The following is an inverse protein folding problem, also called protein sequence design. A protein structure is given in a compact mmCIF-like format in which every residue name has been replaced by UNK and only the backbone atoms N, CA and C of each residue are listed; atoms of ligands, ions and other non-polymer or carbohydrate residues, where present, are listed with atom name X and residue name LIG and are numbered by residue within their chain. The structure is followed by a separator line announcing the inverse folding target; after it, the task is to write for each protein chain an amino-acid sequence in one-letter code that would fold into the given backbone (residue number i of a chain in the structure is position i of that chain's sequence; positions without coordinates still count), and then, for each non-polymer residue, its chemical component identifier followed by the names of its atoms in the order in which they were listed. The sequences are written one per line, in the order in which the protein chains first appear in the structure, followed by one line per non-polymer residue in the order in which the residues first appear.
data_IF_354721933669
#
_entry.id   IF_354721933669
#
_cell.length_a   1.000
_cell.length_b   1.000
_cell.length_c   1.000
_cell.angle_alpha   90.00
_cell.angle_beta   90.00
_cell.angle_gamma   90.00
#
_symmetry.space_group_name_H-M   'P 1'
#
loop_
_entity.id
_entity.type
_entity.pdbx_description
1 polymer ?
#
# COMPACT_ATOMS: atom_id res chain seq x y z
N UNK A 1 -6.14 -14.75 -5.46
CA UNK A 1 -5.44 -13.74 -5.17
C UNK A 1 -6.42 -13.01 -3.97
N UNK A 2 -5.62 -12.83 -2.68
CA UNK A 2 -6.61 -12.32 -1.05
C UNK A 2 -6.25 -10.95 -1.17
N UNK A 3 -7.35 -10.56 -0.72
CA UNK A 3 -7.54 -8.90 -0.89
C UNK A 3 -7.49 -8.27 0.47
N UNK A 4 -6.18 -7.56 1.17
CA UNK A 4 -6.19 -7.32 2.65
C UNK A 4 -7.06 -5.74 2.64
N UNK A 5 -8.09 -5.81 3.54
CA UNK A 5 -9.19 -5.21 3.60
C UNK A 5 -9.24 -4.14 5.46
N UNK A 6 -8.29 -3.17 4.92
CA UNK A 6 -8.68 -2.53 6.98
C UNK A 6 -9.85 -1.68 6.68
N UNK A 7 -10.95 -2.04 7.85
CA UNK A 7 -11.68 -0.52 7.79
C UNK A 7 -11.02 0.24 8.24
N UNK A 8 -11.00 0.88 7.91
CA UNK A 8 -10.53 2.73 8.45
C UNK A 8 -11.73 3.19 8.96
N UNK A 9 -11.36 3.05 10.73
CA UNK A 9 -12.03 3.47 11.33
C UNK A 9 -11.66 5.63 11.21
N UNK A 10 -12.46 6.05 10.97
CA UNK A 10 -12.40 7.28 11.37
C UNK A 10 -12.55 7.86 12.49
N UNK A 11 -11.50 7.51 13.11
CA UNK A 11 -11.02 8.00 14.72
C UNK A 11 -12.30 9.19 14.50
N UNK A 12 -12.97 9.32 15.40
CA UNK A 12 -13.49 10.97 15.55
C UNK A 12 -12.42 11.16 16.69
N UNK A 13 -12.24 12.15 16.93
CA UNK A 13 -10.51 12.88 17.50
C UNK A 13 -11.19 12.43 19.41
N UNK A 14 -10.09 12.02 20.36
CA UNK A 14 -10.53 11.75 21.60
C UNK A 14 -10.61 13.40 22.08
N UNK A 15 -11.65 13.72 22.97
CA UNK A 15 -11.19 15.00 23.52
C UNK A 15 -9.66 15.03 24.27
N UNK A 16 -9.37 16.33 24.01
CA UNK A 16 -8.12 16.71 25.00
C UNK A 16 -7.75 16.59 26.36
N UNK A 17 -7.05 15.03 26.74
CA UNK A 17 -6.18 14.86 28.17
C UNK A 17 -5.18 15.72 28.26
N UNK A 18 -6.07 16.33 29.16
CA UNK A 18 -4.66 17.45 30.27
C UNK A 18 -3.59 16.52 30.32
N UNK A 19 -2.53 17.20 29.95
CA UNK A 19 -1.22 17.21 30.09
C UNK A 19 -1.20 16.92 31.99
N UNK A 20 -0.73 15.71 32.36
CA UNK A 20 -0.07 15.34 33.62
C UNK A 20 1.31 14.89 33.14
N UNK A 21 2.26 15.14 33.90
CA UNK A 21 4.01 15.39 33.40
C UNK A 21 3.78 13.80 34.44
N UNK A 22 4.36 12.91 34.00
CA UNK A 22 5.27 11.56 34.41
C UNK A 22 6.61 11.85 34.82
N UNK A 23 7.27 11.45 35.87
CA UNK A 23 8.54 11.99 35.79
C UNK A 23 9.58 10.84 34.97
N UNK A 24 10.71 11.68 34.48
CA UNK A 24 11.58 11.34 33.50
C UNK A 24 12.57 10.07 33.94
N UNK A 25 12.47 9.04 33.94
CA UNK A 25 12.87 7.79 34.27
C UNK A 25 13.19 7.18 33.34
N UNK A 26 15.28 7.08 33.25
CA UNK A 26 16.24 6.44 32.06
C UNK A 26 16.08 5.23 32.40
N UNK A 27 15.50 4.98 31.08
CA UNK A 27 15.58 2.88 31.20
C UNK A 27 16.61 3.06 30.53
N UNK A 28 17.74 2.82 30.56
CA UNK A 28 19.12 2.08 29.59
C UNK A 28 18.90 0.56 29.87
N UNK A 29 18.77 0.11 29.46
CA UNK A 29 18.81 -1.48 28.93
C UNK A 29 17.80 -2.43 28.90
N UNK A 30 16.98 -2.84 27.91
CA UNK A 30 17.12 -4.39 27.88
C UNK A 30 16.59 -5.02 26.56
N UNK A 31 16.95 -6.00 25.71
CA UNK A 31 16.55 -6.42 24.54
C UNK A 31 17.78 -5.99 23.25
N UNK A 32 19.10 -6.62 23.81
CA UNK A 32 19.30 -7.37 22.31
C UNK A 32 18.81 -8.34 21.37
N UNK A 33 17.66 -7.31 20.51
CA UNK A 33 17.25 -8.52 19.51
C UNK A 33 18.55 -8.86 18.48
N UNK A 34 19.06 -9.82 18.95
CA UNK A 34 19.47 -10.43 17.27
C UNK A 34 18.77 -10.78 16.39
N UNK A 35 19.11 -9.28 15.63
CA UNK A 35 18.01 -9.29 14.21
C UNK A 35 18.78 -10.14 13.12
N UNK A 36 18.06 -11.53 12.67
CA UNK A 36 18.44 -12.01 11.76
C UNK A 36 18.64 -11.43 10.59
N UNK A 37 20.40 -11.74 10.38
CA UNK A 37 20.51 -10.81 9.42
C UNK A 37 19.84 -11.51 7.85
N UNK A 38 19.08 -12.60 7.79
CA UNK A 38 18.66 -12.85 6.58
C UNK A 38 17.05 -12.07 6.28
N UNK A 39 16.80 -11.96 7.82
CA UNK A 39 15.48 -11.07 7.55
C UNK A 39 15.75 -9.63 7.48
N UNK A 40 16.74 -8.95 7.30
CA UNK A 40 16.98 -7.65 7.20
C UNK A 40 16.95 -7.46 5.30
N UNK A 41 18.09 -8.31 4.89
CA UNK A 41 18.20 -8.80 3.40
C UNK A 41 16.83 -8.63 2.70
N UNK A 42 16.09 -9.67 3.51
CA UNK A 42 15.05 -9.38 2.67
C UNK A 42 13.60 -8.64 3.00
N UNK A 43 14.22 -7.83 3.95
CA UNK A 43 13.27 -6.37 3.59
C UNK A 43 13.52 -5.47 3.44
N UNK A 44 15.01 -5.21 2.34
CA UNK A 44 16.00 -4.44 1.78
C UNK A 44 14.89 -4.60 -0.07
N UNK A 45 15.06 -6.13 -0.15
CA UNK A 45 14.69 -6.67 -1.22
C UNK A 45 13.05 -5.90 -1.26
N UNK A 46 12.10 -6.24 -0.10
CA UNK A 46 10.91 -5.63 -0.58
C UNK A 46 10.42 -4.26 -0.85
N UNK A 47 11.80 -3.47 0.35
CA UNK A 47 11.32 -1.99 0.34
C UNK A 47 12.08 -1.43 -1.24
N UNK A 48 12.53 -1.98 -1.92
CA UNK A 48 13.91 -1.90 -2.92
C UNK A 48 11.98 -2.11 -4.13
N UNK A 49 11.24 -3.14 -3.94
CA UNK A 49 10.11 -3.26 -5.00
C UNK A 49 9.37 -2.76 -4.82
N UNK A 50 8.81 -1.94 -3.63
CA UNK A 50 7.81 -0.78 -3.56
C UNK A 50 7.64 0.58 -4.05
N UNK A 51 7.01 0.98 -4.78
CA UNK A 51 7.00 2.36 -5.61
C UNK A 51 5.61 2.82 -5.06
N UNK A 52 5.98 4.52 -5.52
CA UNK A 52 5.31 5.28 -5.12
C UNK A 52 4.83 5.98 -6.74
N UNK A 53 3.30 5.68 -6.53
CA UNK A 53 2.43 5.84 -7.62
C UNK A 53 1.63 7.37 -7.40
N UNK A 54 2.19 8.17 -8.24
CA UNK A 54 1.42 9.79 -8.43
C UNK A 54 0.21 9.91 -9.82
N UNK A 55 -0.50 9.97 -9.31
CA UNK A 55 -2.20 10.02 -10.22
C UNK A 55 -2.13 11.76 -10.22
N UNK A 56 -2.29 11.97 -11.40
CA UNK A 56 -3.50 12.88 -11.86
C UNK A 56 -4.72 13.01 -12.72
N UNK A 57 -5.73 13.02 -11.89
CA UNK A 57 -6.86 12.76 -11.85
C UNK A 57 -7.78 13.59 -12.40
N UNK A 58 -9.22 13.98 -13.49
CA UNK A 58 -9.91 14.66 -13.64
C UNK A 58 -11.00 14.08 -13.38
N UNK A 59 -11.64 14.48 -12.54
CA UNK A 59 -12.97 13.62 -11.97
C UNK A 59 -14.59 14.13 -12.82
N UNK A 60 -15.31 13.53 -12.99
CA UNK A 60 -16.41 14.07 -13.97
C UNK A 60 -16.95 14.13 -12.84
N UNK A 61 -18.07 15.94 -13.59
CA UNK A 61 -19.54 16.48 -12.35
C UNK A 61 -20.72 15.59 -13.09
N UNK A 62 -21.06 14.89 -12.22
CA UNK A 62 -22.44 14.35 -12.51
C UNK A 62 -23.53 15.32 -12.17
N UNK A 63 -23.53 16.05 -11.80
CA UNK A 63 -24.74 17.28 -11.48
C UNK A 63 -24.40 18.07 -12.87
N UNK A 64 -23.54 18.06 -13.78
CA UNK A 64 -22.87 18.87 -14.97
C UNK A 64 -22.20 18.46 -16.05
N UNK A 65 -22.81 17.14 -16.78
CA UNK A 65 -22.10 16.08 -17.33
C UNK A 65 -20.74 16.46 -18.66
N UNK A 66 -21.68 18.01 -18.95
CA UNK A 66 -21.33 18.45 -20.41
C UNK A 66 -19.23 19.30 -19.37
N UNK A 67 -19.53 19.09 -18.09
CA UNK A 67 -18.07 19.61 -17.28
C UNK A 67 -17.43 19.00 -16.48
N UNK A 68 -16.11 18.91 -16.96
CA UNK A 68 -14.96 18.50 -16.06
C UNK A 68 -14.61 19.47 -14.83
N UNK A 69 -14.69 18.24 -13.43
CA UNK A 69 -13.91 19.12 -12.20
C UNK A 69 -12.64 19.55 -12.43
N UNK A 70 -12.39 20.11 -11.34
CA UNK A 70 -10.78 20.63 -11.19
C UNK A 70 -9.82 19.46 -11.32
N UNK A 71 -8.60 19.23 -11.85
CA UNK A 71 -7.80 18.25 -11.39
C UNK A 71 -7.35 18.17 -10.30
N UNK A 72 -7.05 16.77 -9.90
CA UNK A 72 -6.40 16.55 -8.46
C UNK A 72 -5.59 15.76 -8.73
N UNK A 73 -4.37 15.90 -7.69
CA UNK A 73 -3.23 15.13 -7.63
C UNK A 73 -3.29 13.88 -6.54
N UNK A 74 -2.80 12.97 -7.08
CA UNK A 74 -3.00 12.25 -5.69
C UNK A 74 -1.80 11.03 -5.29
N UNK A 75 -1.62 10.57 -4.20
CA UNK A 75 -0.56 9.41 -3.81
C UNK A 75 -0.76 8.31 -3.55
N UNK A 76 -0.53 7.33 -4.22
CA UNK A 76 -0.32 5.93 -3.54
C UNK A 76 0.41 5.07 -3.85
N UNK A 77 0.70 3.95 -2.96
CA UNK A 77 1.88 2.49 -3.52
C UNK A 77 1.24 1.59 -4.30
N UNK A 78 2.69 1.32 -4.38
CA UNK A 78 2.41 0.09 -5.81
C UNK A 78 3.71 -0.92 -5.26
N UNK A 79 3.49 -2.03 -5.80
CA UNK A 79 4.69 -2.59 -5.91
C UNK A 79 4.67 -3.50 -7.22
N UNK A 80 6.12 -4.08 -7.74
CA UNK A 80 6.52 -4.84 -8.84
C UNK A 80 6.37 -6.14 -8.93
N UNK A 81 5.44 -6.88 -9.20
CA UNK A 81 5.89 -7.62 -9.73
C UNK A 81 5.87 -8.61 -10.94
N UNK A 82 6.61 -9.95 -11.44
CA UNK A 82 6.69 -10.30 -12.73
C UNK A 82 6.29 -9.78 -13.97
N UNK A 83 7.11 -10.11 -14.95
CA UNK A 83 6.32 -9.67 -16.38
C UNK A 83 6.20 -8.21 -16.36
N UNK A 84 7.50 -7.30 -15.44
CA UNK A 84 7.15 -5.83 -15.79
C UNK A 84 5.90 -5.20 -15.44
N UNK A 85 5.28 -5.94 -14.53
CA UNK A 85 4.01 -5.36 -14.11
C UNK A 85 3.97 -4.59 -12.53
N UNK A 86 3.08 -3.78 -12.40
CA UNK A 86 3.05 -3.16 -10.93
C UNK A 86 1.89 -3.52 -10.79
N UNK A 87 1.66 -3.90 -9.14
CA UNK A 87 0.43 -3.83 -8.80
C UNK A 87 -0.03 -2.50 -7.82
N UNK A 88 -1.11 -1.89 -8.13
CA UNK A 88 -2.04 -0.89 -7.30
C UNK A 88 -3.06 -0.91 -7.18
N UNK A 89 -3.82 0.00 -6.17
CA UNK A 89 -5.75 -0.33 -6.16
C UNK A 89 -5.78 0.94 -7.26
N UNK A 90 -7.16 0.05 -7.55
CA UNK A 90 -8.12 0.70 -9.50
C UNK A 90 -8.32 2.06 -8.92
N UNK A 91 -8.65 2.17 -7.62
CA UNK A 91 -9.46 3.77 -7.32
C UNK A 91 -8.41 4.59 -7.15
N UNK A 92 -6.58 4.03 -6.78
CA UNK A 92 -5.46 5.05 -6.89
C UNK A 92 -5.56 5.92 -8.33
N UNK A 93 -5.81 5.23 -9.16
CA UNK A 93 -5.89 5.74 -10.42
C UNK A 93 -7.21 5.81 -11.33
N UNK A 94 -8.50 6.09 -10.36
CA UNK A 94 -9.38 6.33 -11.06
C UNK A 94 -9.41 8.00 -11.61
N UNK A 95 -10.23 8.07 -12.68
CA UNK A 95 -10.29 9.04 -13.71
C UNK A 95 -9.24 9.55 -14.27
N UNK A 96 -7.69 8.71 -14.00
CA UNK A 96 -6.68 8.94 -14.76
C UNK A 96 -6.82 10.11 -15.66
N UNK A 97 -5.91 11.25 -15.94
CA UNK A 97 -5.19 11.82 -16.31
C UNK A 97 -4.20 11.91 -17.21
N UNK A 98 -3.13 11.41 -16.01
CA UNK A 98 -1.54 11.05 -16.17
C UNK A 98 -0.89 10.04 -15.00
N UNK A 99 -0.31 9.39 -14.95
CA UNK A 99 0.18 8.78 -14.00
C UNK A 99 1.98 8.47 -14.22
N UNK A 100 2.42 8.43 -12.67
CA UNK A 100 3.89 8.58 -12.82
C UNK A 100 3.91 8.03 -11.73
N UNK A 101 5.27 6.88 -12.05
CA UNK A 101 5.80 5.93 -10.84
C UNK A 101 6.83 6.96 -10.45
N UNK A 102 7.49 6.39 -9.28
CA UNK A 102 8.30 7.01 -8.42
C UNK A 102 9.27 5.34 -7.76
N UNK A 103 10.64 5.05 -8.19
CA UNK A 103 11.24 3.95 -7.07
C UNK A 103 11.62 4.35 -5.74
N UNK A 104 11.56 3.74 -4.65
CA UNK A 104 12.26 3.57 -3.78
C UNK A 104 13.79 4.20 -3.51
N UNK A 105 14.32 5.15 -3.44
CA UNK A 105 15.84 6.23 -3.61
C UNK A 105 15.78 6.71 -4.94
N UNK A 106 15.02 6.61 -6.17
CA UNK A 106 15.17 7.56 -6.75
C UNK A 106 14.41 8.63 -6.70
N UNK A 107 14.97 9.40 -7.27
CA UNK A 107 14.33 11.37 -7.51
C UNK A 107 13.52 11.01 -8.84
N UNK A 108 13.78 10.32 -9.60
CA UNK A 108 13.35 10.41 -11.37
C UNK A 108 11.82 9.82 -10.69
N UNK A 109 10.79 10.62 -11.87
CA UNK A 109 9.10 10.18 -12.04
C UNK A 109 9.36 9.82 -12.96
N UNK A 110 8.97 8.49 -13.32
CA UNK A 110 8.68 7.46 -14.71
C UNK A 110 7.11 7.92 -15.30
N UNK A 111 6.70 8.07 -16.40
CA UNK A 111 5.45 7.90 -16.92
C UNK A 111 5.04 6.48 -16.48
N UNK A 112 3.85 5.80 -16.73
CA UNK A 112 3.36 4.77 -16.42
C UNK A 112 2.26 4.62 -17.37
N UNK A 113 1.65 3.19 -18.35
CA UNK A 113 0.35 3.30 -17.96
C UNK A 113 -0.27 2.01 -17.46
N UNK A 114 -1.58 1.77 -17.57
CA UNK A 114 -2.94 1.29 -17.53
C UNK A 114 -2.09 -0.11 -18.41
N UNK A 115 -2.18 -1.64 -18.07
CA UNK A 115 -2.59 -2.13 -18.71
C UNK A 115 -3.48 -3.20 -18.40
N UNK A 116 -4.22 -3.22 -17.04
CA UNK A 116 -5.44 -3.88 -16.80
C UNK A 116 -5.81 -2.60 -15.61
N UNK A 117 -7.23 -2.74 -15.44
CA UNK A 117 -8.18 -2.35 -14.52
C UNK A 117 -9.50 -2.79 -14.10
N UNK A 118 -9.32 -3.54 -12.76
CA UNK A 118 -10.55 -4.61 -12.64
C UNK A 118 -11.43 -3.59 -11.13
N UNK A 119 -12.27 -2.84 -11.60
CA UNK A 119 -12.65 -2.20 -10.23
C UNK A 119 -13.66 -2.96 -9.43
N UNK A 120 -13.86 -4.20 -9.81
CA UNK A 120 -14.72 -4.97 -8.93
C UNK A 120 -14.03 -5.40 -7.76
N UNK A 121 -12.59 -5.67 -8.08
CA UNK A 121 -11.66 -5.92 -6.94
C UNK A 121 -10.88 -4.86 -6.39
N UNK A 122 -10.77 -3.55 -6.82
CA UNK A 122 -9.79 -2.53 -6.80
C UNK A 122 -8.64 -2.74 -7.16
N UNK A 123 -8.63 -3.74 -7.79
CA UNK A 123 -7.14 -3.80 -8.96
C UNK A 123 -7.06 -3.20 -9.79
N UNK A 124 -5.36 -2.34 -10.31
CA UNK A 124 -5.04 -2.34 -10.94
C UNK A 124 -3.15 -2.65 -11.43
N UNK A 125 -3.19 -2.96 -13.10
CA UNK A 125 -2.07 -3.56 -13.61
C UNK A 125 -1.10 -2.06 -13.97
N UNK A 126 -0.41 -2.35 -13.83
CA UNK A 126 0.36 -0.78 -14.87
C UNK A 126 1.90 -1.47 -15.14
N UNK A 127 2.33 -0.51 -16.10
CA UNK A 127 4.23 -0.80 -16.72
C UNK A 127 4.60 0.33 -17.11
N UNK A 128 5.58 0.76 -17.12
CA UNK A 128 7.12 1.47 -17.51
C UNK A 128 7.19 1.26 -18.72
N UNK A 129 7.55 1.69 -19.91
CA UNK A 129 7.94 1.32 -20.98
C UNK A 129 9.41 1.80 -21.14
N UNK A 130 10.22 2.71 -19.93
CA UNK A 130 11.19 3.17 -20.29
C UNK A 130 12.56 1.54 -19.31
N UNK A 131 12.74 1.42 -19.79
CA UNK A 131 13.95 0.63 -19.60
C UNK A 131 14.96 0.52 -18.49
N UNK A 132 14.99 1.56 -17.94
CA UNK A 132 16.20 2.02 -16.74
C UNK A 132 14.71 1.94 -15.44
N UNK A 133 13.85 2.04 -15.77
CA UNK A 133 12.82 2.02 -14.58
C UNK A 133 13.43 0.50 -13.93
N UNK A 134 13.41 -0.23 -14.63
CA UNK A 134 13.49 -1.88 -14.37
C UNK A 134 14.52 -2.11 -14.24
N UNK A 135 15.53 -1.69 -13.85
CA UNK A 135 17.35 -1.98 -13.46
C UNK A 135 17.38 -1.91 -12.36
N UNK A 136 17.58 -2.94 -11.48
CA UNK A 136 18.15 -3.43 -10.51
C UNK A 136 16.85 -3.39 -9.43
N UNK A 137 15.69 -3.88 -10.30
CA UNK A 137 14.42 -4.30 -8.99
C UNK A 137 13.83 -5.46 -9.26
N UNK A 138 13.79 -6.17 -8.14
CA UNK A 138 13.44 -7.57 -8.01
C UNK A 138 11.65 -7.59 -7.51
N UNK A 139 11.29 -8.85 -8.58
CA UNK A 139 9.95 -8.58 -8.49
C UNK A 139 9.45 -9.48 -7.69
N UNK A 140 8.49 -9.64 -6.59
CA UNK A 140 7.79 -9.61 -5.74
C UNK A 140 7.10 -11.08 -6.05
N UNK A 141 6.74 -11.98 -5.57
CA UNK A 141 5.74 -12.93 -5.83
C UNK A 141 5.02 -13.13 -5.15
N UNK A 142 3.89 -13.49 -5.57
CA UNK A 142 2.84 -13.56 -4.81
C UNK A 142 2.15 -14.84 -4.06
N UNK A 143 1.97 -14.49 -2.95
CA UNK A 143 1.63 -16.34 -2.42
C UNK A 143 -0.10 -16.40 -2.84
N UNK A 144 -0.53 -17.83 -3.00
CA UNK A 144 -1.77 -18.48 -2.84
C UNK A 144 -2.51 -18.92 -1.86
N UNK A 145 -1.68 -18.98 -0.51
CA UNK A 145 -2.50 -19.26 0.33
C UNK A 145 -3.12 -17.99 1.12
N UNK A 146 -3.95 -18.38 1.80
CA UNK A 146 -4.59 -17.35 2.89
C UNK A 146 -3.95 -17.51 4.08
N UNK A 147 -3.43 -16.41 4.55
CA UNK A 147 -2.75 -16.29 6.25
C UNK A 147 -3.85 -16.70 7.03
N UNK A 148 -3.65 -17.19 8.25
CA UNK A 148 -3.97 -17.87 9.25
C UNK A 148 -4.38 -16.28 10.56
N UNK A 149 -5.27 -16.58 11.01
CA UNK A 149 -5.48 -15.95 12.11
C UNK A 149 -4.39 -16.10 13.53
N UNK A 150 -4.17 -14.60 13.81
CA UNK A 150 -2.77 -14.09 14.45
C UNK A 150 -1.02 -14.41 13.94
N UNK A 151 -1.40 -14.58 12.51
CA UNK A 151 -0.54 -14.40 11.99
C UNK A 151 -0.06 -12.73 11.26
N UNK A 152 1.92 -12.79 11.73
CA UNK A 152 2.52 -11.71 11.66
C UNK A 152 2.03 -11.17 10.21
N UNK A 153 2.05 -9.57 10.13
CA UNK A 153 1.78 -9.65 8.74
C UNK A 153 2.43 -7.97 8.97
N UNK A 154 2.94 -7.84 7.72
CA UNK A 154 4.19 -6.36 7.55
C UNK A 154 3.30 -5.32 6.32
N UNK A 155 3.03 -4.04 6.65
CA UNK A 155 2.51 -3.51 5.69
C UNK A 155 3.39 -2.38 5.38
N UNK A 156 3.92 -2.63 4.01
CA UNK A 156 4.76 -1.40 3.55
C UNK A 156 4.21 -0.46 2.20
N UNK A 157 4.56 0.71 2.33
CA UNK A 157 4.36 2.08 1.82
C UNK A 157 4.58 3.12 2.12
N UNK A 158 4.05 4.02 1.10
CA UNK A 158 4.19 5.62 0.98
C UNK A 158 2.56 6.40 1.83
N UNK A 159 3.17 6.49 3.13
CA UNK A 159 2.15 7.65 3.62
C UNK A 159 1.52 8.98 2.64
N UNK A 160 0.39 9.48 2.96
CA UNK A 160 0.27 10.86 2.30
C UNK A 160 1.26 11.72 2.89
N UNK A 161 1.62 12.91 1.99
CA UNK A 161 2.78 14.33 2.84
C UNK A 161 4.30 13.50 2.68
N UNK A 162 4.67 12.28 3.00
CA UNK A 162 5.51 11.72 2.91
C UNK A 162 6.39 11.12 1.43
N UNK A 163 8.20 11.02 1.56
CA UNK A 163 8.08 10.63 0.51
C UNK A 163 9.64 9.70 0.87
N UNK A 164 9.19 9.31 2.41
CA UNK A 164 9.81 8.09 3.07
C UNK A 164 8.87 6.58 2.99
N UNK A 165 9.51 5.73 2.81
CA UNK A 165 8.61 4.50 3.25
C UNK A 165 8.41 4.19 4.14
N UNK A 166 6.97 3.98 4.68
CA UNK A 166 6.44 3.58 5.88
C UNK A 166 6.34 1.87 6.34
N UNK A 167 6.74 1.42 7.37
CA UNK A 167 6.45 -0.38 7.40
C UNK A 167 5.44 -0.28 8.36
N UNK A 168 4.75 -1.02 8.70
CA UNK A 168 3.63 -0.89 9.80
C UNK A 168 3.46 -2.67 9.86
N UNK A 169 3.44 -3.21 11.47
CA UNK A 169 3.56 -4.57 11.83
C UNK A 169 2.14 -4.30 12.37
N UNK A 170 1.62 -5.68 12.27
CA UNK A 170 0.44 -6.38 12.90
C UNK A 170 -0.15 -7.54 12.61
N UNK A 171 -1.25 -8.23 12.79
CA UNK A 171 -1.44 -9.43 12.46
C UNK A 171 -2.61 -9.57 11.72
N UNK A 172 -3.30 -10.92 11.49
CA UNK A 172 -4.44 -11.34 11.16
C UNK A 172 -5.53 -11.50 12.16
N UNK A 173 -6.31 -10.37 12.27
CA UNK A 173 -7.23 -10.59 12.89
C UNK A 173 -8.56 -11.24 12.59
N UNK A 174 -8.50 -11.44 11.23
CA UNK A 174 -9.73 -11.66 10.88
C UNK A 174 -9.99 -11.67 9.30
N UNK A 175 -10.52 -13.09 8.79
CA UNK A 175 -10.67 -13.64 7.43
C UNK A 175 -12.28 -13.92 7.33
N UNK A 176 -12.23 -12.82 6.48
CA UNK A 176 -14.09 -12.82 6.06
C UNK A 176 -14.56 -12.64 4.72
N UNK A 177 -15.71 -13.39 4.12
CA UNK A 177 -16.23 -12.61 3.00
C UNK A 177 -17.01 -10.60 3.65
N UNK A 178 -16.33 -10.15 2.64
CA UNK A 178 -16.89 -8.74 3.23
C UNK A 178 -17.39 -8.11 1.53
N UNK A 179 -18.51 -6.96 1.39
CA UNK A 179 -18.67 -6.37 0.62
C UNK A 179 -17.44 -5.85 0.12
N UNK A 180 -16.74 -5.19 -0.71
CA UNK A 180 -16.11 -3.89 -1.09
C UNK A 180 -16.82 -3.15 -1.33
N UNK A 181 -16.38 -2.04 -0.85
CA UNK A 181 -16.66 -0.77 -1.01
C UNK A 181 -16.99 -0.06 -2.38
N UNK A 182 -15.96 -0.09 -3.26
CA UNK A 182 -15.88 0.47 -4.52
C UNK A 182 -16.86 -0.13 -5.66
N UNK A 183 -17.07 -1.70 -5.38
CA UNK A 183 -17.97 -2.43 -6.20
C UNK A 183 -19.24 -3.13 -5.68
N UNK A 184 -19.47 -3.15 -4.23
CA UNK A 184 -20.37 -3.70 -3.74
C UNK A 184 -20.46 -5.31 -4.19
N UNK A 185 -19.36 -5.94 -4.26
CA UNK A 185 -19.23 -7.39 -4.62
C UNK A 185 -18.76 -8.12 -3.12
N UNK A 186 -19.58 -8.94 -3.33
CA UNK A 186 -18.57 -9.78 -2.17
C UNK A 186 -17.39 -11.08 -2.03
N UNK A 187 -16.32 -9.98 -1.86
CA UNK A 187 -14.83 -10.70 -2.05
C UNK A 187 -14.49 -11.53 -0.63
N UNK A 188 -13.28 -12.17 -0.50
CA UNK A 188 -12.76 -12.31 0.35
C UNK A 188 -11.80 -11.50 1.09
N UNK A 189 -11.86 -10.86 2.54
CA UNK A 189 -11.08 -9.61 2.87
C UNK A 189 -10.43 -10.46 3.87
N UNK A 190 -9.23 -10.23 4.30
CA UNK A 190 -8.20 -9.82 5.46
C UNK A 190 -8.12 -8.92 6.17
N UNK A 191 -8.98 -8.90 7.46
CA UNK A 191 -8.91 -7.82 8.02
C UNK A 191 -7.71 -7.89 9.25
N UNK A 192 -6.23 -6.77 9.71
CA UNK A 192 -5.38 -6.38 10.54
C UNK A 192 -5.40 -5.72 11.07
N UNK A 193 -4.86 -6.10 12.22
CA UNK A 193 -4.95 -4.93 13.44
C UNK A 193 -3.48 -4.37 13.24
N UNK A 194 -3.23 -3.20 11.96
CA UNK A 194 -2.24 -2.81 11.81
C UNK A 194 -2.70 -0.99 11.21
N UNK A 195 -1.83 -0.34 12.07
CA UNK A 195 -2.17 0.95 11.54
C UNK A 195 -2.24 1.24 9.60
N UNK A 196 -2.85 1.66 9.06
CA UNK A 196 -2.96 1.95 7.56
C UNK A 196 -3.38 3.33 7.33
N UNK A 197 -2.66 4.19 7.33
CA UNK A 197 -2.11 5.75 6.84
C UNK A 197 -2.86 5.80 5.60
N UNK A 198 -3.73 6.84 5.06
CA UNK A 198 -3.65 6.84 3.94
C UNK A 198 -2.84 7.10 2.43
N UNK A 199 -2.74 6.60 1.69
CA UNK A 199 -1.38 6.73 0.71
C UNK A 199 -0.73 4.89 0.64
N UNK A 200 -0.70 4.40 1.70
CA UNK A 200 -0.79 2.89 1.94
C UNK A 200 -0.71 2.03 1.03
N UNK A 201 -2.56 2.61 1.11
CA UNK A 201 -3.16 1.53 -0.24
C UNK A 201 -2.51 1.37 -1.37
N UNK A 202 -2.52 0.07 -2.12
CA UNK A 202 -1.85 -0.56 -3.15
C UNK A 202 -0.24 -1.03 -2.65
N UNK A 203 0.08 -0.71 -1.74
CA UNK A 203 1.39 -1.66 -1.18
C UNK A 203 1.15 -2.82 -1.21
N UNK A 204 2.40 -3.61 -0.89
CA UNK A 204 2.56 -5.13 -0.44
C UNK A 204 2.22 -5.24 1.09
N UNK A 205 1.37 -6.25 1.52
CA UNK A 205 1.16 -6.83 2.60
C UNK A 205 2.07 -7.97 2.79
N UNK A 206 3.06 -8.11 3.94
CA UNK A 206 3.89 -9.51 3.92
C UNK A 206 3.62 -10.43 5.26
N UNK A 207 3.62 -11.46 4.64
CA UNK A 207 3.79 -12.37 5.59
C UNK A 207 5.00 -13.21 5.88
N UNK A 208 5.68 -13.54 7.02
CA UNK A 208 6.98 -13.46 7.09
C UNK A 208 8.18 -12.89 5.52
N UNK A 209 8.84 -14.18 5.35
CA UNK A 209 9.24 -13.53 4.79
C UNK A 209 9.43 -13.62 3.09
N UNK A 210 8.15 -14.24 2.64
CA UNK A 210 8.25 -14.63 1.56
C UNK A 210 6.94 -14.44 0.47
N UNK A 211 6.08 -14.27 1.19
CA UNK A 211 4.55 -14.29 0.85
C UNK A 211 3.57 -12.94 1.04
N UNK A 212 3.18 -12.49 -0.15
CA UNK A 212 2.66 -11.29 -0.45
C UNK A 212 1.10 -11.34 -0.84
N UNK A 213 0.38 -10.43 -0.44
CA UNK A 213 -0.88 -10.35 -0.64
C UNK A 213 -1.00 -8.36 -1.17
N UNK A 214 -2.59 -7.56 -1.05
CA UNK A 214 -2.10 -6.37 -1.70
C UNK A 214 -3.40 -5.85 -0.80
N UNK A 215 -2.99 -4.69 -0.17
CA UNK A 215 -4.18 -4.10 0.69
C UNK A 215 -4.79 -2.52 -0.14
#
# INVERSE_FOLDING_TARGET
MVLIYSKIYYQQQPPPLQKQQLPTKTVHSLLGTEIDPDAIESLELVLNSVVKVFCTSIPCNFYLPWQMKHQVATTSSGFIIKNRWILSNAHAVANESSIRIRKHGDAKKYPARIVHIAHECDIVIMTVDDNKFWNRLEPLTLCNDVPRLQESITIVGYPIGGDNLSVTKGVVSRVVMSTYSHSLELLLTIQIDAATNPGNSGGPAIQGTKNLLTN
#
